data_IF_185969317109
#
_entry.id   IF_185969317109
#
_cell.length_a   1.000
_cell.length_b   1.000
_cell.length_c   1.000
_cell.angle_alpha   90.00
_cell.angle_beta   90.00
_cell.angle_gamma   90.00
#
_symmetry.space_group_name_H-M   'P 1'
#
loop_
_entity.id
_entity.type
_entity.pdbx_description
1 polymer ?
#
# COMPACT_ATOMS: atom_id res chain seq x y z
N UNK A 1 31.87 -20.71 -28.76
CA UNK A 1 32.09 -19.82 -28.06
C UNK A 1 30.50 -18.86 -27.73
N UNK A 2 29.55 -19.06 -26.57
CA UNK A 2 28.25 -18.34 -26.29
C UNK A 2 28.58 -17.06 -26.79
N UNK A 3 28.16 -16.01 -27.50
CA UNK A 3 27.99 -14.93 -27.26
C UNK A 3 27.60 -14.04 -25.86
N UNK A 4 28.25 -13.59 -25.65
CA UNK A 4 27.96 -12.93 -24.42
C UNK A 4 26.98 -12.09 -24.40
N UNK A 5 25.47 -12.23 -23.76
CA UNK A 5 24.99 -11.24 -23.51
C UNK A 5 24.92 -10.30 -23.60
N UNK A 6 24.80 -8.97 -24.37
CA UNK A 6 25.24 -7.80 -23.80
C UNK A 6 23.87 -7.25 -23.30
N UNK A 7 25.00 -6.76 -21.89
CA UNK A 7 24.33 -6.75 -20.83
C UNK A 7 23.26 -5.06 -21.00
N UNK A 8 22.00 -5.05 -21.36
CA UNK A 8 21.09 -3.98 -21.79
C UNK A 8 21.15 -3.35 -20.36
N UNK A 9 21.58 -2.10 -20.44
CA UNK A 9 21.36 -1.05 -19.98
C UNK A 9 20.05 -0.70 -19.09
N UNK A 10 20.02 -0.18 -17.86
CA UNK A 10 18.41 0.05 -16.98
C UNK A 10 18.40 1.18 -17.48
N UNK A 11 19.47 2.59 -17.05
CA UNK A 11 19.46 3.95 -17.16
C UNK A 11 19.82 3.99 -18.78
N UNK A 12 18.61 4.99 -19.41
CA UNK A 12 18.43 5.36 -20.64
C UNK A 12 18.30 7.05 -21.15
N UNK A 13 19.15 7.64 -21.71
CA UNK A 13 19.09 9.28 -22.31
C UNK A 13 17.38 9.73 -22.37
N UNK A 14 16.55 8.91 -22.47
CA UNK A 14 15.77 8.99 -23.28
C UNK A 14 14.35 9.02 -21.66
N UNK A 15 14.90 8.54 -20.58
CA UNK A 15 13.88 8.35 -19.33
C UNK A 15 14.17 9.92 -19.05
N UNK A 16 15.28 10.19 -19.23
CA UNK A 16 15.20 11.83 -19.17
C UNK A 16 14.22 12.99 -19.69
N UNK A 17 14.22 12.77 -20.87
CA UNK A 17 13.77 13.40 -21.72
C UNK A 17 12.08 12.88 -21.51
N UNK A 18 11.49 11.69 -21.04
CA UNK A 18 10.11 11.56 -21.06
C UNK A 18 10.11 12.07 -19.31
N UNK A 19 10.78 12.04 -18.17
CA UNK A 19 10.46 12.70 -17.21
C UNK A 19 10.01 13.81 -17.32
N UNK A 20 10.94 14.32 -17.97
CA UNK A 20 10.51 16.13 -17.93
C UNK A 20 9.44 16.63 -18.45
N UNK A 21 9.13 15.60 -19.88
CA UNK A 21 7.78 15.89 -20.84
C UNK A 21 6.48 15.46 -19.53
N UNK A 22 6.77 14.64 -19.04
CA UNK A 22 5.68 13.89 -18.32
C UNK A 22 5.18 14.82 -16.90
N UNK A 23 6.61 15.44 -16.54
CA UNK A 23 5.75 16.73 -15.19
C UNK A 23 5.56 17.78 -16.13
N UNK A 24 5.87 17.83 -16.96
CA UNK A 24 5.44 19.25 -17.71
C UNK A 24 3.86 19.31 -17.45
N UNK A 25 3.40 17.86 -18.81
CA UNK A 25 2.07 17.46 -18.58
C UNK A 25 1.40 17.28 -16.88
N UNK A 26 1.44 16.76 -16.39
CA UNK A 26 1.27 15.95 -15.59
C UNK A 26 1.05 16.90 -14.21
N UNK A 27 2.08 18.05 -13.82
CA UNK A 27 2.33 19.00 -12.91
C UNK A 27 1.10 19.67 -12.73
N UNK A 28 0.59 20.35 -14.09
CA UNK A 28 -0.49 21.11 -13.56
C UNK A 28 -1.86 20.26 -12.80
N UNK A 29 -2.33 19.25 -13.95
CA UNK A 29 -3.41 18.35 -13.13
C UNK A 29 -3.11 17.78 -11.51
N UNK A 30 -1.87 17.72 -10.98
CA UNK A 30 -1.24 17.25 -10.03
C UNK A 30 -1.39 18.47 -9.49
N UNK A 31 -1.20 19.61 -9.10
CA UNK A 31 -1.67 21.08 -8.50
C UNK A 31 -3.02 21.24 -8.34
N UNK A 32 -3.47 20.83 -9.46
CA UNK A 32 -5.35 20.86 -9.01
C UNK A 32 -5.92 19.49 -8.61
N UNK A 33 -5.35 18.95 -8.53
CA UNK A 33 -6.36 17.71 -7.45
C UNK A 33 -5.94 17.79 -6.48
N UNK A 34 -4.81 17.76 -6.08
CA UNK A 34 -4.06 17.27 -4.32
C UNK A 34 -3.84 18.81 -3.76
N UNK A 35 -3.60 20.33 -4.30
CA UNK A 35 -3.14 21.40 -3.51
C UNK A 35 -2.05 21.32 -3.24
N UNK A 36 -0.80 20.45 -3.32
CA UNK A 36 0.19 19.93 -2.46
C UNK A 36 1.60 20.94 -3.11
N UNK A 37 2.00 21.30 -2.17
CA UNK A 37 3.58 22.38 -2.42
C UNK A 37 4.43 21.25 -2.58
N UNK A 38 5.23 20.86 -3.60
CA UNK A 38 6.03 20.58 -3.79
C UNK A 38 7.49 21.32 -3.52
N UNK A 39 8.17 21.00 -2.73
CA UNK A 39 9.24 21.73 -2.41
C UNK A 39 10.82 21.12 -3.42
N UNK A 40 11.37 21.83 -4.00
CA UNK A 40 12.25 21.46 -4.94
C UNK A 40 13.76 21.39 -3.91
N UNK A 41 14.25 19.90 -4.34
CA UNK A 41 15.69 19.62 -3.45
C UNK A 41 16.86 20.01 -4.24
N UNK A 42 17.91 20.56 -3.86
CA UNK A 42 18.96 21.20 -4.90
C UNK A 42 19.65 20.01 -4.49
N UNK A 43 19.98 19.22 -5.74
CA UNK A 43 20.82 17.89 -6.16
C UNK A 43 22.58 18.77 -5.97
N UNK A 44 23.41 17.90 -5.72
CA UNK A 44 24.75 18.11 -6.06
C UNK A 44 25.02 17.58 -7.37
N UNK A 45 25.56 18.06 -8.04
CA UNK A 45 26.14 17.58 -9.41
C UNK A 45 26.77 16.30 -9.20
N UNK A 46 26.08 14.96 -10.64
CA UNK A 46 26.43 13.74 -10.24
C UNK A 46 26.33 12.73 -9.41
N UNK A 47 25.73 13.59 -7.86
CA UNK A 47 25.15 12.68 -6.73
C UNK A 47 23.99 11.90 -7.12
N UNK A 48 24.07 10.62 -7.03
CA UNK A 48 23.19 9.69 -6.78
C UNK A 48 22.24 9.62 -5.58
N UNK A 49 21.01 9.24 -5.10
CA UNK A 49 20.43 9.08 -4.00
C UNK A 49 19.57 7.66 -3.81
N UNK A 50 19.69 7.35 -2.46
CA UNK A 50 18.62 6.46 -1.89
C UNK A 50 17.60 7.21 -1.59
N UNK A 51 16.28 7.46 -2.25
CA UNK A 51 15.28 8.10 -1.96
C UNK A 51 14.01 7.45 -1.37
N UNK A 52 13.88 7.82 0.64
CA UNK A 52 12.88 6.50 1.32
C UNK A 52 11.67 8.07 1.76
N UNK A 53 10.68 7.57 1.02
CA UNK A 53 9.15 8.19 1.35
C UNK A 53 8.02 7.40 2.13
N UNK A 54 7.20 7.79 2.95
CA UNK A 54 6.28 7.65 3.19
C UNK A 54 4.90 7.32 1.92
N UNK A 55 4.28 6.53 2.19
CA UNK A 55 3.34 6.30 1.44
C UNK A 55 2.05 6.34 1.76
N UNK A 56 1.58 7.93 0.98
CA UNK A 56 0.13 8.60 1.53
C UNK A 56 -0.58 8.31 0.02
N UNK A 57 -0.29 8.62 -0.94
CA UNK A 57 -1.01 9.03 -2.25
C UNK A 57 -1.02 7.94 -3.61
N UNK A 58 -2.04 7.68 -4.29
CA UNK A 58 -1.54 6.62 -5.33
C UNK A 58 -0.22 8.10 -6.50
N UNK A 59 -0.30 9.02 -6.18
CA UNK A 59 0.59 9.59 -7.02
C UNK A 59 2.54 10.53 -6.52
N UNK A 60 2.64 9.42 -5.39
CA UNK A 60 3.57 9.81 -4.40
C UNK A 60 4.74 9.93 -5.32
N UNK A 61 5.05 9.02 -6.15
CA UNK A 61 6.46 8.88 -7.01
C UNK A 61 6.19 10.36 -8.26
N UNK A 62 5.15 10.71 -8.58
CA UNK A 62 5.38 12.03 -8.96
C UNK A 62 5.50 13.42 -8.26
N UNK A 63 5.12 13.45 -7.26
CA UNK A 63 5.48 14.33 -6.05
C UNK A 63 7.26 14.47 -5.71
N UNK A 64 7.59 12.97 -5.53
CA UNK A 64 9.25 12.74 -5.41
C UNK A 64 9.82 13.40 -6.48
N UNK A 65 9.52 13.01 -7.57
CA UNK A 65 9.70 13.18 -9.24
C UNK A 65 9.82 14.81 -9.23
N UNK A 66 8.98 15.76 -9.69
CA UNK A 66 8.80 16.88 -9.36
C UNK A 66 9.86 17.89 -8.06
N UNK A 67 9.72 16.87 -7.43
CA UNK A 67 11.39 17.62 -6.35
C UNK A 67 12.57 17.54 -6.98
N UNK A 68 13.07 16.91 -8.02
CA UNK A 68 14.22 16.12 -8.39
C UNK A 68 14.43 16.92 -10.27
N UNK A 69 15.57 17.18 -10.55
CA UNK A 69 15.88 17.35 -12.15
C UNK A 69 15.91 16.06 -12.99
N UNK A 70 16.77 14.96 -12.62
CA UNK A 70 16.64 13.39 -12.53
C UNK A 70 16.03 12.35 -13.03
N UNK A 71 16.06 11.58 -13.38
CA UNK A 71 14.70 10.45 -13.11
C UNK A 71 15.47 9.83 -12.30
N UNK A 72 14.16 9.43 -11.33
CA UNK A 72 14.40 8.64 -10.20
C UNK A 72 13.38 7.17 -11.07
N UNK A 73 14.01 5.95 -10.03
CA UNK A 73 13.39 4.90 -10.62
C UNK A 73 12.74 4.35 -9.18
N UNK A 74 11.63 3.36 -9.73
CA UNK A 74 10.73 3.48 -8.68
C UNK A 74 10.45 1.83 -8.45
N UNK A 75 10.74 1.18 -7.50
CA UNK A 75 9.89 -0.44 -7.32
C UNK A 75 8.57 -0.17 -7.51
N UNK A 76 8.10 -1.14 -8.29
CA UNK A 76 6.32 -1.35 -9.08
C UNK A 76 6.17 -2.43 -8.60
N UNK A 77 5.15 -3.31 -7.86
CA UNK A 77 4.19 -4.49 -7.85
C UNK A 77 4.24 -5.15 -9.19
N UNK A 78 4.41 -6.62 -9.32
CA UNK A 78 3.76 -7.59 -10.45
C UNK A 78 2.31 -7.45 -11.39
N UNK A 79 1.21 -6.08 -10.56
CA UNK A 79 0.01 -5.78 -11.25
C UNK A 79 0.76 -4.59 -12.44
N UNK A 80 1.75 -4.44 -12.43
CA UNK A 80 1.84 -2.85 -13.30
C UNK A 80 2.15 -3.91 -14.46
N UNK A 81 3.00 -5.12 -14.35
CA UNK A 81 3.61 -5.69 -15.42
C UNK A 81 2.73 -6.63 -15.94
N UNK A 82 1.61 -6.81 -15.26
CA UNK A 82 0.74 -7.57 -15.61
C UNK A 82 -0.47 -6.94 -16.42
N UNK A 83 -0.37 -6.17 -17.04
CA UNK A 83 -1.23 -5.57 -18.38
C UNK A 83 -0.78 -5.02 -19.63
N UNK A 84 -0.42 -6.61 -20.08
CA UNK A 84 -0.31 -6.74 -21.46
C UNK A 84 0.85 -5.84 -22.02
N UNK A 85 0.80 -5.23 -23.48
CA UNK A 85 1.48 -4.48 -23.78
C UNK A 85 1.28 -3.02 -23.08
N UNK A 86 0.23 -2.78 -22.30
CA UNK A 86 0.59 -1.19 -21.21
C UNK A 86 2.07 -1.82 -21.14
N UNK A 87 2.15 -2.32 -20.32
CA UNK A 87 3.10 -2.61 -18.76
C UNK A 87 4.64 -2.92 -20.00
N UNK A 88 4.55 -3.12 -21.02
CA UNK A 88 5.56 -2.84 -22.43
C UNK A 88 6.12 -1.60 -22.58
N UNK A 89 5.15 -0.85 -23.14
CA UNK A 89 5.20 1.05 -22.51
C UNK A 89 5.45 1.31 -21.93
N UNK A 90 4.99 1.03 -20.56
CA UNK A 90 5.62 1.20 -18.88
C UNK A 90 7.35 1.06 -18.94
N UNK A 91 7.19 -0.04 -18.84
CA UNK A 91 9.02 -0.23 -19.04
C UNK A 91 9.66 0.41 -20.10
N UNK A 92 9.31 0.81 -20.76
CA UNK A 92 10.04 1.21 -22.17
C UNK A 92 10.48 3.13 -21.73
N UNK A 93 8.64 3.60 -21.20
CA UNK A 93 9.02 4.97 -21.04
C UNK A 93 9.70 5.15 -19.32
N UNK A 94 9.66 4.67 -18.21
CA UNK A 94 10.15 4.67 -17.31
C UNK A 94 11.01 3.54 -16.34
N UNK A 95 10.95 2.46 -16.76
CA UNK A 95 11.76 1.29 -16.05
C UNK A 95 11.91 1.13 -14.83
N UNK A 96 10.20 1.03 -14.15
CA UNK A 96 10.37 0.67 -13.25
C UNK A 96 10.62 -0.47 -12.64
N UNK A 97 11.67 -0.63 -11.60
CA UNK A 97 12.13 -1.92 -10.93
C UNK A 97 10.98 -2.64 -10.42
N UNK A 98 10.85 -4.11 -11.10
CA UNK A 98 9.97 -5.10 -10.74
C UNK A 98 10.08 -5.79 -9.01
N UNK A 99 9.29 -5.70 -8.13
CA UNK A 99 9.46 -6.29 -6.45
C UNK A 99 8.15 -7.24 -6.47
N UNK A 100 8.47 -8.28 -6.54
CA UNK A 100 7.51 -9.60 -5.68
C UNK A 100 7.04 -8.81 -4.10
N UNK A 101 5.70 -8.71 -4.19
CA UNK A 101 5.12 -8.16 -2.53
C UNK A 101 5.22 -9.49 -1.75
N UNK A 102 5.49 -9.30 -0.20
CA UNK A 102 5.63 -9.93 1.23
C UNK A 102 7.03 -11.24 0.96
N UNK A 103 7.71 -11.21 -0.50
CA UNK A 103 8.91 -11.97 -0.53
C UNK A 103 10.28 -11.32 -0.64
N UNK A 104 11.18 -12.21 0.28
CA UNK A 104 12.56 -11.75 0.10
C UNK A 104 12.38 -11.58 -1.34
N UNK A 105 12.90 -10.54 -1.82
CA UNK A 105 12.84 -10.48 -3.53
C UNK A 105 14.44 -9.95 -4.06
N UNK A 106 15.08 -11.26 -3.82
CA UNK A 106 16.70 -10.97 -4.20
C UNK A 106 16.76 -10.36 -5.86
N UNK A 107 15.85 -10.43 -6.31
CA UNK A 107 15.72 -10.35 -8.21
C UNK A 107 15.80 -8.51 -7.82
N UNK A 108 14.82 -7.89 -7.13
CA UNK A 108 14.30 -6.31 -6.69
C UNK A 108 15.56 -5.68 -6.23
N UNK A 109 16.60 -6.47 -5.22
CA UNK A 109 17.39 -5.78 -4.91
C UNK A 109 18.77 -6.10 -5.97
N UNK A 110 19.04 -6.98 -6.69
CA UNK A 110 20.24 -6.59 -7.81
C UNK A 110 19.81 -5.81 -8.42
N UNK A 111 18.48 -5.71 -8.60
CA UNK A 111 17.88 -4.54 -9.98
C UNK A 111 18.13 -2.80 -9.15
N UNK A 112 17.95 -2.73 -7.94
CA UNK A 112 18.51 -1.73 -7.56
C UNK A 112 19.66 -1.40 -7.56
N UNK A 113 20.48 -2.44 -7.16
CA UNK A 113 22.17 -2.24 -7.09
C UNK A 113 22.48 -1.85 -8.95
N UNK A 114 21.69 -2.64 -9.55
CA UNK A 114 22.67 -2.01 -10.64
C UNK A 114 22.42 -0.96 -11.47
N UNK A 115 20.98 -0.46 -11.21
CA UNK A 115 20.37 0.97 -11.57
C UNK A 115 21.34 2.25 -10.82
N UNK A 116 21.99 1.73 -9.55
CA UNK A 116 22.88 2.65 -8.81
C UNK A 116 24.21 2.48 -9.18
N UNK A 117 24.62 1.42 -9.70
CA UNK A 117 25.47 1.22 -10.46
C UNK A 117 26.07 2.10 -12.10
N UNK A 118 24.99 1.91 -12.22
CA UNK A 118 24.45 2.89 -14.04
C UNK A 118 24.19 4.25 -13.56
N UNK A 119 24.81 4.71 -12.27
CA UNK A 119 24.27 6.26 -11.89
C UNK A 119 22.74 6.92 -11.95
N UNK A 120 22.06 5.95 -11.29
CA UNK A 120 20.58 6.29 -10.80
C UNK A 120 19.90 6.03 -9.36
N UNK A 121 19.18 7.67 -9.18
CA UNK A 121 18.66 7.10 -7.77
C UNK A 121 17.20 6.47 -7.63
N UNK A 122 17.14 5.55 -6.94
CA UNK A 122 16.44 5.04 -6.36
C UNK A 122 15.64 5.75 -5.46
N UNK A 123 14.09 5.09 -5.38
CA UNK A 123 12.86 5.57 -4.39
C UNK A 123 12.02 4.60 -3.86
N UNK A 124 12.48 4.39 -2.83
CA UNK A 124 11.57 2.97 -2.19
C UNK A 124 10.40 3.57 -1.26
N UNK A 125 9.51 3.18 -0.88
CA UNK A 125 8.34 3.46 0.44
C UNK A 125 8.82 1.87 0.84
N UNK A 126 8.96 2.20 2.06
CA UNK A 126 9.54 1.13 3.02
C UNK A 126 8.37 0.53 3.77
N UNK A 127 7.22 1.18 4.10
CA UNK A 127 5.66 0.59 3.96
C UNK A 127 5.36 -0.47 3.40
N UNK A 128 5.56 -0.61 2.10
CA UNK A 128 5.37 -1.50 0.61
C UNK A 128 4.09 -0.74 0.30
N UNK A 129 3.23 -0.26 1.37
CA UNK A 129 1.68 -0.25 1.14
C UNK A 129 1.58 1.24 1.51
N UNK A 130 0.20 1.76 1.00
CA UNK A 130 -0.12 3.11 2.00
C UNK A 130 -0.74 2.63 3.13
N UNK A 131 -1.42 3.54 3.93
CA UNK A 131 -1.93 3.11 4.77
C UNK A 131 -3.15 3.38 4.94
N UNK A 132 -3.97 2.24 5.62
CA UNK A 132 -5.67 2.31 5.81
C UNK A 132 -6.33 3.42 6.96
N UNK A 133 -4.69 3.40 8.19
CA UNK A 133 -5.58 4.31 9.43
C UNK A 133 -5.19 5.68 9.39
N UNK A 134 -3.96 6.03 8.06
CA UNK A 134 -3.30 7.76 8.31
C UNK A 134 -2.24 7.61 9.05
N UNK A 135 -1.85 6.83 9.52
CA UNK A 135 -0.47 6.55 10.67
C UNK A 135 0.41 5.70 9.71
N UNK A 136 1.98 5.96 10.09
CA UNK A 136 2.68 4.86 9.34
C UNK A 136 2.63 3.70 9.87
N UNK A 137 2.39 2.82 9.15
CA UNK A 137 2.42 1.23 9.62
C UNK A 137 3.73 0.37 9.46
N UNK A 138 3.54 -0.84 9.59
CA UNK A 138 4.94 -1.39 9.28
C UNK A 138 6.14 -1.04 8.42
N UNK A 139 7.36 -1.00 8.59
CA UNK A 139 7.84 -1.22 7.89
C UNK A 139 8.89 -2.22 8.10
N UNK A 140 9.70 -2.71 6.89
CA UNK A 140 10.38 -3.89 6.40
C UNK A 140 12.05 -3.74 6.95
N UNK A 141 12.76 -3.86 8.30
CA UNK A 141 14.09 -3.47 9.19
C UNK A 141 15.09 -3.84 7.49
N UNK A 142 14.40 -4.81 6.61
CA UNK A 142 15.80 -5.17 5.52
C UNK A 142 16.17 -3.76 4.62
N UNK A 143 14.81 -2.56 4.94
CA UNK A 143 15.49 -1.45 4.27
C UNK A 143 16.85 -0.93 4.50
N UNK A 144 17.20 -1.28 6.03
CA UNK A 144 18.33 -0.71 6.53
C UNK A 144 19.85 -1.56 5.82
N UNK A 145 20.17 -2.64 5.60
CA UNK A 145 20.41 -3.82 4.96
C UNK A 145 20.79 -3.18 3.67
N UNK A 146 19.76 -3.00 3.04
CA UNK A 146 19.41 -2.47 1.35
C UNK A 146 20.73 -0.98 1.21
N UNK A 147 19.77 -0.01 2.63
CA UNK A 147 20.46 1.41 2.54
C UNK A 147 22.37 1.05 2.32
N UNK A 148 22.37 0.43 2.80
CA UNK A 148 23.82 0.12 3.30
C UNK A 148 24.65 -0.94 2.25
N UNK A 149 24.31 -1.60 1.48
CA UNK A 149 23.81 -2.06 0.38
C UNK A 149 24.75 -0.91 -1.07
N UNK A 150 23.81 -0.30 -1.34
CA UNK A 150 23.63 0.94 -2.01
C UNK A 150 24.71 2.04 -2.09
N UNK A 151 25.38 2.11 -0.60
CA UNK A 151 26.24 3.03 -0.14
C UNK A 151 25.96 4.45 -0.79
N UNK A 152 24.90 5.15 -0.83
CA UNK A 152 24.05 5.82 -1.84
C UNK A 152 24.21 7.22 0.21
N UNK A 153 23.75 8.42 0.09
CA UNK A 153 23.17 9.41 0.76
C UNK A 153 21.82 8.74 0.66
N UNK A 154 21.32 8.86 1.82
CA UNK A 154 20.15 8.33 2.31
C UNK A 154 18.90 9.78 2.27
N UNK A 155 17.88 9.95 1.36
CA UNK A 155 17.02 11.01 1.47
C UNK A 155 15.58 10.60 2.62
N UNK A 156 15.14 11.28 3.61
CA UNK A 156 14.15 11.08 3.94
C UNK A 156 12.99 12.21 3.21
N UNK A 157 11.86 11.53 2.28
CA UNK A 157 11.04 12.29 1.77
C UNK A 157 9.76 12.14 2.71
N UNK A 158 9.36 12.88 2.82
CA UNK A 158 7.64 13.39 3.88
C UNK A 158 6.69 14.09 2.98
N UNK A 159 5.50 13.45 2.68
CA UNK A 159 4.16 13.19 2.78
C UNK A 159 3.32 14.00 3.28
N UNK A 160 2.85 14.88 3.56
CA UNK A 160 1.99 15.32 4.07
C UNK A 160 0.48 15.96 3.69
N UNK A 161 -0.76 15.44 4.71
CA UNK A 161 -1.85 15.93 4.16
C UNK A 161 -2.46 15.11 3.20
N UNK A 162 -1.54 13.80 3.21
CA UNK A 162 -2.07 13.16 1.52
C UNK A 162 -3.05 11.87 1.96
N UNK A 163 -3.20 11.69 3.62
CA UNK A 163 -4.44 10.49 3.77
C UNK A 163 -5.51 11.88 4.22
N UNK A 164 -5.34 12.65 4.67
CA UNK A 164 -6.48 13.77 4.44
C UNK A 164 -6.94 13.93 3.45
N UNK A 165 -6.59 14.52 2.22
CA UNK A 165 -7.02 14.22 0.91
C UNK A 165 -7.42 13.51 -0.33
N UNK A 166 -6.39 11.87 0.27
CA UNK A 166 -7.16 10.78 -0.59
C UNK A 166 -6.78 9.61 -0.16
N UNK A 167 -7.50 9.58 1.30
CA UNK A 167 -7.12 8.41 1.79
C UNK A 167 -7.34 7.01 0.99
N UNK A 168 -6.69 5.56 1.18
CA UNK A 168 -6.33 4.39 0.61
C UNK A 168 -7.76 3.96 0.32
N UNK A 169 -8.60 4.11 1.28
CA UNK A 169 -10.51 3.70 1.40
C UNK A 169 -11.29 3.96 0.65
N UNK A 170 -10.59 5.85 0.54
CA UNK A 170 -11.53 6.46 -0.67
C UNK A 170 -11.17 6.47 -2.03
N UNK A 171 -12.35 6.74 -2.80
CA UNK A 171 -11.98 6.94 -4.30
C UNK A 171 -12.38 8.37 -4.64
N UNK A 172 -12.89 9.44 -3.39
CA UNK A 172 -12.94 10.38 -3.58
C UNK A 172 -11.85 11.23 -3.20
N UNK A 173 -11.25 12.43 -3.74
CA UNK A 173 -10.40 13.67 -3.58
C UNK A 173 -11.60 14.79 -2.82
N UNK A 174 -10.65 14.93 -1.86
CA UNK A 174 -11.12 16.16 -0.92
C UNK A 174 -10.15 17.21 -0.73
N UNK A 175 -10.96 18.36 -0.65
CA UNK A 175 -9.76 20.08 -0.66
C UNK A 175 -9.36 19.93 -0.05
N UNK A 176 -7.57 20.12 0.78
CA UNK A 176 -7.13 20.09 1.51
C UNK A 176 -5.51 20.56 1.29
N UNK A 177 -4.49 21.20 1.67
CA UNK A 177 -3.56 20.96 1.90
C UNK A 177 -2.68 19.87 2.23
N UNK A 178 -1.50 20.15 1.21
CA UNK A 178 -0.58 19.04 0.92
C UNK A 178 0.93 19.85 0.80
N UNK A 179 1.84 18.88 1.88
CA UNK A 179 3.16 19.00 1.44
C UNK A 179 3.61 18.23 0.74
N UNK A 180 5.06 18.11 -0.07
CA UNK A 180 5.75 17.07 -0.19
C UNK A 180 7.02 17.57 -0.28
N UNK A 181 8.16 17.41 0.57
CA UNK A 181 9.56 17.57 0.84
C UNK A 181 10.43 16.60 1.16
N UNK A 182 12.11 16.90 0.88
CA UNK A 182 13.08 16.28 1.35
C UNK A 182 12.99 16.93 3.30
N UNK A 183 12.50 16.23 3.98
CA UNK A 183 12.95 16.60 5.51
C UNK A 183 14.76 16.44 6.17
N UNK A 184 15.44 14.92 5.67
CA UNK A 184 16.64 14.74 6.20
C UNK A 184 17.39 14.25 4.98
N UNK A 185 18.78 14.64 4.92
CA UNK A 185 19.73 13.96 3.92
C UNK A 185 20.36 13.35 5.34
N UNK A 186 20.77 12.04 5.30
CA UNK A 186 21.59 11.02 6.10
C UNK A 186 23.04 10.88 5.12
N UNK A 187 24.17 10.78 5.44
CA UNK A 187 25.55 10.94 4.41
C UNK A 187 25.58 9.40 4.74
N UNK A 188 26.91 8.47 4.00
CA UNK A 188 26.99 7.40 4.46
C UNK A 188 28.18 7.16 5.56
N UNK A 189 28.85 8.15 5.88
CA UNK A 189 29.97 8.28 6.91
C UNK A 189 29.05 8.55 8.62
N UNK A 190 27.60 8.84 8.54
CA UNK A 190 26.93 9.33 10.01
C UNK A 190 26.16 7.46 9.57
N UNK A 191 25.60 6.91 8.68
CA UNK A 191 24.95 5.35 8.90
C UNK A 191 26.54 4.27 8.99
N UNK A 192 27.36 4.39 8.39
CA UNK A 192 28.17 3.29 8.82
C UNK A 192 28.79 3.41 9.84
N UNK A 193 28.57 4.38 10.89
CA UNK A 193 28.87 4.36 12.14
C UNK A 193 27.57 3.74 13.01
N UNK A 194 26.40 3.47 12.46
CA UNK A 194 25.91 2.94 13.11
C UNK A 194 25.33 1.22 13.01
N UNK A 195 24.87 0.93 13.96
CA UNK A 195 24.16 -0.86 13.71
C UNK A 195 23.15 -0.74 12.65
N UNK A 196 23.24 -1.90 12.24
CA UNK A 196 21.14 -1.86 11.35
C UNK A 196 20.41 -1.76 11.95
N UNK A 197 19.96 -1.90 13.14
CA UNK A 197 18.97 -1.59 14.09
C UNK A 197 18.48 0.09 14.18
N UNK A 198 19.55 0.43 14.84
CA UNK A 198 19.80 2.49 15.16
C UNK A 198 19.68 2.28 13.65
N UNK A 199 20.41 2.26 12.44
CA UNK A 199 19.76 2.84 11.06
C UNK A 199 18.78 2.45 10.84
N UNK A 200 17.93 1.57 11.21
CA UNK A 200 16.25 1.27 11.18
C UNK A 200 15.67 2.09 12.04
N UNK A 201 16.08 2.43 12.90
CA UNK A 201 14.88 3.26 14.14
C UNK A 201 15.13 4.65 13.27
N UNK A 202 16.38 5.15 12.68
CA UNK A 202 16.47 6.40 12.54
C UNK A 202 15.89 6.41 10.66
N UNK A 203 15.46 5.60 10.01
CA UNK A 203 14.67 5.56 9.14
C UNK A 203 13.26 5.71 9.24
N UNK A 204 12.95 4.75 10.32
CA UNK A 204 11.38 4.46 10.47
C UNK A 204 10.98 6.24 11.01
N UNK A 205 11.52 6.26 12.16
CA UNK A 205 11.15 8.27 13.00
C UNK A 205 11.27 8.58 11.99
N UNK A 206 12.46 8.65 11.03
CA UNK A 206 12.21 10.31 10.25
C UNK A 206 11.32 10.11 9.43
N UNK A 207 10.68 9.04 8.49
CA UNK A 207 9.48 8.73 7.79
C UNK A 207 8.10 8.84 8.65
N UNK A 208 8.03 8.53 9.74
CA UNK A 208 6.98 8.31 10.67
C UNK A 208 5.96 9.40 10.57
N UNK A 209 4.69 9.17 10.26
CA UNK A 209 3.48 10.30 10.08
C UNK A 209 2.42 9.75 10.85
N UNK A 210 1.32 10.63 11.38
CA UNK A 210 0.42 10.16 11.78
C UNK A 210 -0.37 11.29 11.44
N UNK A 211 -0.73 11.33 9.90
CA UNK A 211 -2.08 12.12 9.05
C UNK A 211 -3.08 11.93 9.70
N UNK A 212 -3.92 10.67 10.83
CA UNK A 212 -5.08 10.62 11.66
C UNK A 212 -5.84 11.84 12.04
N UNK A 213 -4.51 12.08 12.70
CA UNK A 213 -4.98 13.04 13.66
C UNK A 213 -3.87 14.46 13.47
N UNK A 214 -3.37 14.31 12.50
CA UNK A 214 -2.18 15.71 12.48
C UNK A 214 -3.91 17.10 11.98
N UNK A 215 -3.47 18.29 12.26
CA UNK A 215 -4.25 19.04 11.82
C UNK A 215 -4.52 19.40 10.26
N UNK A 216 -5.88 19.97 10.49
CA UNK A 216 -6.53 19.91 8.71
C UNK A 216 -7.40 19.67 8.64
N UNK A 217 -8.20 20.35 7.88
CA UNK A 217 -9.20 20.57 7.23
C UNK A 217 -9.08 20.05 5.68
N UNK A 218 -10.57 18.88 5.44
CA UNK A 218 -10.56 18.45 4.20
C UNK A 218 -11.70 18.40 3.62
N UNK A 219 -12.08 19.29 2.91
CA UNK A 219 -13.46 19.33 2.57
C UNK A 219 -13.92 18.67 1.07
N UNK A 220 -15.03 17.98 1.61
CA UNK A 220 -15.76 17.27 0.66
C UNK A 220 -16.78 17.05 0.93
N UNK A 221 -18.03 16.72 -0.03
CA UNK A 221 -19.39 16.22 0.81
C UNK A 221 -19.36 14.63 0.34
N UNK A 222 -18.35 13.67 0.35
CA UNK A 222 -17.92 12.27 0.09
C UNK A 222 -16.82 12.34 1.15
N UNK A 223 -16.63 12.88 2.26
CA UNK A 223 -15.63 12.08 3.35
C UNK A 223 -15.55 10.87 3.77
N UNK A 224 -16.79 10.19 4.03
CA UNK A 224 -16.76 8.73 4.22
C UNK A 224 -16.97 7.89 3.50
N UNK A 225 -17.10 8.35 2.51
CA UNK A 225 -17.04 7.36 0.83
C UNK A 225 -16.35 6.05 0.71
N UNK A 226 -16.54 5.48 1.26
CA UNK A 226 -15.84 4.03 0.95
C UNK A 226 -14.91 3.53 2.41
N UNK A 227 -15.23 4.18 3.58
CA UNK A 227 -14.82 3.50 4.61
C UNK A 227 -14.97 2.41 5.29
N UNK A 228 -15.92 1.69 4.68
CA UNK A 228 -15.67 0.38 4.79
C UNK A 228 -15.07 -0.68 4.32
N UNK A 229 -14.15 -0.28 3.19
CA UNK A 229 -13.26 -0.84 2.89
C UNK A 229 -12.07 -0.90 4.02
N UNK A 230 -12.08 -0.38 5.06
CA UNK A 230 -11.16 0.08 5.99
C UNK A 230 -11.91 -0.49 7.39
N UNK A 231 -13.12 -0.43 7.42
CA UNK A 231 -13.64 -0.54 8.67
C UNK A 231 -14.58 -1.97 7.98
N UNK A 232 -14.26 -2.77 9.32
CA UNK A 232 -15.49 -3.95 9.54
C UNK A 232 -15.52 -4.90 10.80
N UNK A 233 -15.63 -3.84 12.03
CA UNK A 233 -15.84 -4.72 13.14
C UNK A 233 -16.72 -3.33 13.98
N UNK A 234 -17.53 -3.32 14.45
CA UNK A 234 -18.52 -2.53 14.96
C UNK A 234 -18.47 -2.29 16.50
N UNK A 235 -18.04 -1.38 17.31
CA UNK A 235 -17.91 -1.58 18.80
C UNK A 235 -19.03 -2.00 19.21
N UNK A 236 -20.22 -2.03 18.31
CA UNK A 236 -21.36 -2.37 19.34
C UNK A 236 -22.15 -3.79 19.34
N UNK A 237 -21.47 -4.16 18.16
CA UNK A 237 -21.53 -5.54 17.55
C UNK A 237 -20.87 -6.67 16.75
N UNK A 238 -19.41 -6.42 17.27
CA UNK A 238 -18.48 -7.03 16.44
C UNK A 238 -18.47 -7.10 15.12
N UNK A 239 -18.01 -8.43 14.33
CA UNK A 239 -18.15 -8.81 13.45
C UNK A 239 -19.14 -8.23 12.69
N UNK A 240 -18.90 -7.32 11.47
CA UNK A 240 -20.18 -6.70 10.94
C UNK A 240 -19.79 -5.76 9.10
N UNK A 241 -20.53 -5.94 8.37
CA UNK A 241 -20.51 -4.80 7.38
C UNK A 241 -20.87 -3.38 7.47
N UNK A 242 -20.18 -2.67 6.84
CA UNK A 242 -20.50 -1.14 6.71
C UNK A 242 -20.94 -0.66 5.60
N UNK A 243 -21.93 0.39 5.74
CA UNK A 243 -22.03 1.12 4.39
C UNK A 243 -21.39 2.60 4.57
N UNK A 244 -21.27 3.18 3.56
CA UNK A 244 -20.83 4.38 3.53
C UNK A 244 -21.88 5.10 2.47
N UNK A 245 -21.95 6.61 2.63
CA UNK A 245 -22.62 7.56 2.23
C UNK A 245 -22.56 9.09 2.61
N UNK A 246 -21.75 9.33 1.50
CA UNK A 246 -21.35 10.90 1.96
C UNK A 246 -20.88 10.93 2.63
N UNK A 247 -20.94 11.72 3.87
CA UNK A 247 -20.23 11.75 4.98
C UNK A 247 -20.45 11.25 6.11
N UNK A 248 -21.15 10.07 5.92
CA UNK A 248 -21.52 9.23 7.07
C UNK A 248 -21.36 7.02 6.88
N UNK A 249 -20.87 6.55 7.62
CA UNK A 249 -20.84 5.48 7.41
C UNK A 249 -22.26 4.66 8.33
N UNK A 250 -22.16 3.49 8.08
CA UNK A 250 -23.33 3.16 8.82
C UNK A 250 -23.45 1.20 9.38
N UNK A 251 -23.41 0.74 10.36
CA UNK A 251 -23.33 -0.88 10.92
C UNK A 251 -24.42 -1.20 10.22
N UNK A 252 -24.46 -2.21 9.27
CA UNK A 252 -25.28 -2.91 8.21
C UNK A 252 -26.23 -3.65 9.60
N UNK A 253 -25.43 -4.45 10.79
CA UNK A 253 -25.94 -5.31 11.75
C UNK A 253 -26.83 -4.73 12.76
N UNK A 254 -26.22 -3.48 13.77
CA UNK A 254 -26.73 -3.00 14.49
C UNK A 254 -27.65 -1.60 14.27
N UNK A 255 -27.13 -0.77 12.58
CA UNK A 255 -27.37 0.25 12.84
C UNK A 255 -26.68 1.95 13.24
N UNK A 256 -25.93 1.64 14.22
CA UNK A 256 -24.98 2.05 14.57
C UNK A 256 -24.03 3.54 13.30
N UNK A 257 -24.27 4.71 13.50
CA UNK A 257 -24.15 5.19 12.16
C UNK A 257 -23.26 6.46 12.83
N UNK A 258 -22.08 6.74 11.58
CA UNK A 258 -20.74 7.57 12.72
C UNK A 258 -20.55 8.60 11.06
N UNK A 259 -20.64 9.93 11.56
CA UNK A 259 -20.25 11.43 10.81
C UNK A 259 -18.85 11.31 10.42
N UNK A 260 -18.32 11.82 9.68
CA UNK A 260 -16.77 11.84 9.78
C UNK A 260 -17.00 13.30 9.25
N UNK A 261 -16.04 14.31 9.90
CA UNK A 261 -15.81 15.86 10.08
C UNK A 261 -15.33 15.80 9.17
N UNK A 262 -14.60 17.19 8.53
CA UNK A 262 -13.36 18.02 7.98
C UNK A 262 -12.38 17.98 8.49
N UNK A 263 -12.16 18.25 9.93
CA UNK A 263 -11.39 18.05 10.37
C UNK A 263 -11.04 16.46 11.11
N UNK A 264 -11.15 15.44 10.12
CA UNK A 264 -11.04 13.75 10.29
C UNK A 264 -11.69 13.85 11.64
N UNK A 265 -12.09 13.94 12.26
CA UNK A 265 -13.19 13.81 13.53
C UNK A 265 -14.14 12.63 13.16
N UNK A 266 -14.57 12.16 14.20
CA UNK A 266 -15.85 11.31 13.96
C UNK A 266 -16.62 11.54 14.79
N UNK A 267 -17.64 11.69 14.82
CA UNK A 267 -19.28 12.65 15.67
C UNK A 267 -20.02 11.06 15.68
N UNK A 268 -20.63 11.08 16.67
CA UNK A 268 -21.83 10.14 16.72
C UNK A 268 -22.90 10.75 17.07
N UNK A 269 -24.73 11.59 16.40
CA UNK A 269 -25.43 12.05 16.52
C UNK A 269 -24.91 13.52 16.95
N UNK A 270 -23.94 14.33 16.17
CA UNK A 270 -23.22 15.51 16.98
C UNK A 270 -22.13 15.52 18.15
N UNK A 271 -22.04 14.66 18.87
CA UNK A 271 -21.25 14.16 19.60
C UNK A 271 -20.07 13.62 18.97
N UNK A 272 -18.74 13.56 19.78
CA UNK A 272 -17.90 12.91 19.83
C UNK A 272 -18.00 11.27 19.70
N UNK A 273 -17.50 10.65 19.18
CA UNK A 273 -17.61 9.27 18.38
C UNK A 273 -16.65 8.76 19.88
N UNK A 274 -16.89 7.68 20.45
CA UNK A 274 -15.76 6.88 21.13
C UNK A 274 -14.21 6.58 20.58
N UNK A 275 -14.44 6.65 19.21
CA UNK A 275 -13.08 6.77 18.50
C UNK A 275 -12.79 7.59 17.82
N UNK A 276 -11.92 9.15 18.62
CA UNK A 276 -12.33 10.65 17.50
C UNK A 276 -11.48 10.52 16.24
N UNK A 277 -10.80 9.70 15.53
CA UNK A 277 -10.56 9.62 14.61
C UNK A 277 -10.46 8.12 13.76
N UNK A 278 -10.36 7.84 12.67
CA UNK A 278 -10.33 6.45 12.45
C UNK A 278 -9.12 5.82 12.28
N UNK A 279 -7.82 6.13 12.97
CA UNK A 279 -6.88 5.24 13.09
C UNK A 279 -7.05 4.15 14.84
N UNK A 280 -8.10 5.39 15.89
CA UNK A 280 -8.06 4.89 17.29
C UNK A 280 -9.19 3.46 16.53
N UNK A 281 -10.07 3.80 15.69
CA UNK A 281 -11.33 2.61 15.31
C UNK A 281 -10.37 1.53 14.66
N UNK A 282 -9.44 1.78 13.72
CA UNK A 282 -8.77 0.19 13.37
C UNK A 282 -7.68 0.17 14.19
N UNK A 283 -7.21 0.67 15.52
CA UNK A 283 -6.67 0.01 16.15
C UNK A 283 -7.31 -0.98 17.21
N UNK A 284 -8.58 -0.43 17.36
CA UNK A 284 -10.00 -1.32 17.81
C UNK A 284 -9.67 -2.51 17.10
N UNK A 285 -10.33 -2.08 15.64
CA UNK A 285 -10.16 -3.47 15.32
C UNK A 285 -9.49 -4.58 15.13
N UNK A 286 -8.00 -4.08 15.21
CA UNK A 286 -6.26 -4.86 15.21
C UNK A 286 -6.35 -5.59 16.59
N UNK A 287 -6.86 -4.79 18.06
CA UNK A 287 -7.06 -5.40 18.93
C UNK A 287 -7.93 -6.41 19.20
N UNK A 288 -9.67 -6.43 18.62
CA UNK A 288 -10.21 -7.22 18.60
C UNK A 288 -10.04 -8.17 17.49
N UNK A 289 -9.45 -8.42 16.70
CA UNK A 289 -9.27 -9.65 16.22
C UNK A 289 -8.02 -10.33 16.16
N UNK A 290 -7.01 -9.30 17.37
CA UNK A 290 -6.10 -10.48 17.91
C UNK A 290 -6.68 -11.45 18.93
N UNK A 291 -7.80 -10.83 19.54
CA UNK A 291 -8.43 -11.39 20.71
C UNK A 291 -9.57 -12.56 20.29
N UNK A 292 -9.74 -12.31 18.92
CA UNK A 292 -10.53 -13.24 18.16
C UNK A 292 -10.38 -14.91 18.41
N UNK A 293 -11.47 -15.75 18.58
CA UNK A 293 -10.50 -17.44 18.29
C UNK A 293 -11.31 -17.39 16.36
N UNK A 294 -11.06 -16.73 15.53
CA UNK A 294 -11.13 -17.22 14.45
C UNK A 294 -11.01 -18.91 14.09
N UNK A 295 -10.73 -19.72 14.69
CA UNK A 295 -10.96 -21.07 14.63
C UNK A 295 -12.54 -21.51 14.76
N UNK A 296 -12.72 -20.79 15.90
CA UNK A 296 -14.30 -21.05 15.60
C UNK A 296 -14.95 -21.18 14.37
N UNK A 297 -14.86 -20.75 13.45
CA UNK A 297 -15.59 -19.93 12.03
C UNK A 297 -15.33 -21.00 11.17
N UNK A 298 -14.38 -22.21 11.53
CA UNK A 298 -14.26 -23.24 10.49
C UNK A 298 -15.48 -24.10 9.94
N UNK A 299 -16.43 -23.95 11.04
CA UNK A 299 -17.54 -24.81 9.91
C UNK A 299 -18.92 -23.76 9.38
N UNK A 300 -18.62 -22.14 9.70
CA UNK A 300 -19.26 -21.22 9.14
C UNK A 300 -18.55 -19.98 8.76
N UNK A 301 -18.93 -19.56 7.41
CA UNK A 301 -17.65 -18.09 6.93
C UNK A 301 -18.56 -17.50 7.84
N UNK A 302 -17.26 -16.66 8.39
CA UNK A 302 -17.23 -14.87 8.77
C UNK A 302 -17.46 -14.10 7.84
N UNK A 303 -17.57 -14.25 6.85
CA UNK A 303 -18.14 -12.99 5.56
C UNK A 303 -18.15 -14.14 4.39
N UNK A 304 -19.02 -13.33 3.48
CA UNK A 304 -19.27 -14.02 2.33
C UNK A 304 -19.43 -12.24 0.86
N UNK A 305 -19.06 -12.43 -0.25
CA UNK A 305 -18.69 -11.43 -0.75
C UNK A 305 -18.99 -12.49 -2.03
N UNK A 306 -18.49 -11.25 -2.91
CA UNK A 306 -18.85 -11.95 -4.67
C UNK A 306 -17.10 -10.77 -5.56
N UNK A 307 -16.35 -11.94 -6.07
CA UNK A 307 -15.54 -10.80 -7.16
C UNK A 307 -15.08 -11.64 -8.42
N UNK A 308 -14.54 -10.81 -9.68
CA UNK A 308 -14.21 -11.36 -10.40
C UNK A 308 -12.52 -11.95 -10.22
N UNK A 309 -12.04 -12.91 -10.30
CA UNK A 309 -11.35 -14.01 -10.44
C UNK A 309 -10.27 -14.06 -11.48
N UNK A 310 -9.15 -13.51 -11.57
CA UNK A 310 -7.72 -14.08 -12.59
C UNK A 310 -6.87 -14.51 -11.96
N UNK A 311 -6.03 -15.47 -12.85
CA UNK A 311 -4.76 -15.59 -11.96
C UNK A 311 -3.96 -14.16 -13.04
N UNK A 312 -2.84 -14.15 -12.05
CA UNK A 312 -1.78 -13.00 -12.45
C UNK A 312 -0.53 -13.94 -12.99
N UNK A 313 -0.56 -13.72 -14.13
CA UNK A 313 1.10 -14.21 -14.78
C UNK A 313 1.50 -12.92 -14.93
N UNK A 314 3.02 -12.80 -14.61
CA UNK A 314 3.81 -11.82 -14.79
C UNK A 314 4.47 -11.75 -16.17
N UNK A 315 4.64 -10.33 -16.64
CA UNK A 315 4.66 -10.10 -18.21
C UNK A 315 3.98 -11.00 -19.01
N UNK A 316 2.66 -11.15 -18.89
CA UNK A 316 1.84 -11.53 -19.70
C UNK A 316 0.44 -10.47 -19.19
N UNK A 317 -0.85 -10.90 -19.93
CA UNK A 317 -1.74 -10.46 -20.09
C UNK A 317 -2.74 -11.61 -18.56
N UNK A 318 -3.56 -11.07 -17.39
CA UNK A 318 -3.98 -11.79 -16.50
C UNK A 318 -4.99 -12.63 -17.33
N UNK A 319 -5.18 -13.76 -16.31
CA UNK A 319 -6.25 -15.04 -16.98
C UNK A 319 -7.39 -14.80 -16.42
N UNK A 320 -8.38 -14.28 -16.77
CA UNK A 320 -9.78 -14.96 -16.40
C UNK A 320 -10.10 -15.89 -15.79
N UNK A 321 -10.22 -16.43 -14.75
CA UNK A 321 -10.98 -17.74 -14.14
C UNK A 321 -12.09 -17.47 -14.07
N UNK A 322 -13.38 -16.50 -13.46
CA UNK A 322 -14.31 -16.47 -12.80
C UNK A 322 -14.79 -15.19 -13.37
N UNK A 323 -16.24 -14.88 -13.97
CA UNK A 323 -16.57 -13.43 -13.79
C UNK A 323 -17.06 -13.09 -12.94
N UNK A 324 -18.02 -13.59 -11.82
CA UNK A 324 -18.33 -13.22 -10.86
C UNK A 324 -18.01 -14.49 -9.77
N UNK A 325 -17.10 -14.83 -9.11
CA UNK A 325 -16.87 -15.64 -8.61
C UNK A 325 -17.65 -15.56 -6.79
N UNK A 326 -18.46 -16.61 -6.02
CA UNK A 326 -19.09 -16.37 -4.69
C UNK A 326 -17.58 -16.82 -3.95
N UNK A 327 -16.88 -15.82 -2.71
CA UNK A 327 -16.27 -15.88 -1.46
C UNK A 327 -16.79 -16.16 -0.28
N UNK A 328 -16.38 -17.55 0.27
CA UNK A 328 -17.22 -17.92 1.40
C UNK A 328 -15.67 -17.27 2.33
N UNK A 329 -15.51 -16.57 3.35
CA UNK A 329 -14.00 -16.58 4.31
C UNK A 329 -14.13 -17.09 5.69
N UNK A 330 -13.59 -18.00 5.61
CA UNK A 330 -13.33 -18.99 7.02
C UNK A 330 -11.91 -18.48 7.50
N UNK A 331 -12.74 -18.94 8.82
CA UNK A 331 -11.36 -18.60 9.94
C UNK A 331 -9.64 -19.21 9.29
N UNK A 332 -9.99 -20.32 8.73
CA UNK A 332 -8.49 -21.22 8.22
C UNK A 332 -8.41 -21.08 6.47
N UNK A 333 -9.32 -21.12 5.83
CA UNK A 333 -9.41 -20.85 4.55
C UNK A 333 -10.48 -19.97 3.58
N UNK A 334 -10.36 -19.56 2.37
CA UNK A 334 -11.36 -19.18 1.75
C UNK A 334 -12.11 -20.28 0.39
N UNK A 335 -12.87 -20.25 0.99
CA UNK A 335 -13.78 -21.09 -0.15
C UNK A 335 -14.38 -19.97 -1.55
N UNK A 336 -14.35 -20.87 -2.48
CA UNK A 336 -14.64 -20.19 -3.78
C UNK A 336 -15.91 -21.33 -4.81
N UNK A 337 -16.76 -20.33 -4.80
CA UNK A 337 -18.35 -21.09 -5.42
C UNK A 337 -19.30 -22.43 -4.36
N UNK A 338 -18.63 -22.27 -3.25
CA UNK A 338 -19.17 -22.90 -2.39
C UNK A 338 -20.99 -23.61 -2.82
N UNK A 339 -20.89 -25.09 -2.53
CA UNK A 339 -21.90 -25.73 -3.08
C UNK A 339 -22.29 -25.58 -4.38
N UNK A 340 -21.49 -25.52 -5.12
CA UNK A 340 -21.76 -25.57 -6.87
C UNK A 340 -21.25 -26.84 -7.32
N UNK A 341 -20.67 -27.53 -7.23
CA UNK A 341 -19.55 -28.66 -8.00
C UNK A 341 -18.21 -28.15 -8.45
N UNK A 342 -18.27 -26.65 -8.27
CA UNK A 342 -16.75 -26.39 -8.75
C UNK A 342 -16.15 -25.30 -7.85
N UNK A 343 -16.03 -25.86 -6.76
CA UNK A 343 -15.75 -25.63 -5.71
C UNK A 343 -13.75 -25.41 -5.53
N UNK A 344 -13.46 -24.64 -5.35
CA UNK A 344 -11.95 -24.15 -5.10
C UNK A 344 -11.89 -23.71 -3.50
N UNK A 345 -11.27 -24.68 -2.78
CA UNK A 345 -10.54 -24.32 -1.88
C UNK A 345 -9.00 -23.59 -1.42
N UNK A 346 -8.55 -22.50 -1.08
CA UNK A 346 -7.39 -21.67 -0.78
C UNK A 346 -7.49 -22.09 1.05
N UNK A 347 -6.89 -23.06 1.48
CA UNK A 347 -6.42 -22.88 2.89
C UNK A 347 -5.44 -22.17 2.95
N UNK A 348 -5.13 -21.58 3.83
CA UNK A 348 -4.65 -20.57 4.34
C UNK A 348 -2.75 -21.27 5.12
N UNK A 349 -2.95 -22.72 4.98
CA UNK A 349 -1.58 -23.42 5.23
C UNK A 349 -1.29 -23.37 3.92
N UNK A 350 -1.70 -23.29 2.98
CA UNK A 350 -1.02 -23.84 1.65
C UNK A 350 -0.57 -22.04 1.05
N UNK A 351 -1.33 -21.54 1.71
CA UNK A 351 -0.90 -20.05 1.81
C UNK A 351 -0.19 -19.10 2.26
N UNK A 352 0.67 -18.44 1.21
CA UNK A 352 2.34 -17.79 1.82
C UNK A 352 1.76 -16.34 2.06
N UNK A 353 1.01 -15.63 1.28
CA UNK A 353 0.84 -14.39 1.20
C UNK A 353 -0.77 -14.10 0.53
N UNK A 354 -1.34 -13.12 1.96
CA UNK A 354 -2.58 -12.43 1.13
C UNK A 354 -2.72 -10.75 1.07
N UNK A 355 -2.76 -9.95 0.28
CA UNK A 355 -2.37 -8.59 -0.04
C UNK A 355 -3.53 -7.97 -0.31
N UNK A 356 -3.81 -6.66 0.12
CA UNK A 356 -4.65 -5.45 -0.46
C UNK A 356 -3.80 -4.98 -1.80
N UNK A 357 -3.94 -4.98 -3.19
CA UNK A 357 -3.58 -4.10 -4.44
C UNK A 357 -4.86 -3.15 -4.70
N UNK A 358 -4.15 -1.90 -4.60
CA UNK A 358 -4.87 -0.96 -4.46
C UNK A 358 -6.47 -0.57 -3.65
N UNK A 359 -7.20 -0.37 -3.82
CA UNK A 359 -8.47 -0.06 -3.11
C UNK A 359 -9.43 -1.04 -2.71
N UNK A 360 -9.97 -2.33 -4.12
CA UNK A 360 -10.58 -3.28 -4.25
C UNK A 360 -10.29 -4.31 -4.38
N UNK A 361 -8.79 -4.51 -4.56
CA UNK A 361 -8.22 -6.06 -4.80
C UNK A 361 -7.63 -6.74 -4.14
N UNK A 362 -7.70 -7.88 -4.03
CA UNK A 362 -6.97 -8.85 -2.69
C UNK A 362 -6.40 -9.66 -3.87
N UNK A 363 -5.05 -9.96 -3.74
CA UNK A 363 -4.47 -11.08 -3.89
C UNK A 363 -3.95 -11.90 -3.44
N UNK A 364 -3.70 -13.53 -3.58
CA UNK A 364 -4.12 -14.58 -2.83
C UNK A 364 -2.69 -15.02 -3.27
N UNK A 365 -1.71 -15.37 -2.68
CA UNK A 365 -1.04 -16.54 -2.90
C UNK A 365 -0.64 -17.63 -2.50
N UNK A 366 -1.00 -18.94 -3.41
CA UNK A 366 -1.30 -20.00 -3.17
C UNK A 366 -0.38 -20.88 -3.78
N UNK A 367 0.54 -21.40 -3.77
CA UNK A 367 1.34 -22.54 -3.91
C UNK A 367 2.60 -21.99 -4.55
N UNK A 368 2.10 -22.13 -6.28
CA UNK A 368 2.96 -21.38 -7.31
C UNK A 368 2.16 -20.20 -7.90
N UNK A 369 0.57 -20.47 -7.51
CA UNK A 369 -0.42 -19.02 -8.24
C UNK A 369 -0.49 -17.91 -7.39
N UNK A 370 -0.57 -16.94 -8.35
CA UNK A 370 -1.48 -15.71 -7.89
C UNK A 370 -2.86 -15.80 -8.33
N UNK A 371 -3.79 -16.17 -7.40
CA UNK A 371 -4.97 -15.45 -7.48
C UNK A 371 -5.34 -13.78 -7.38
N UNK A 372 -5.70 -13.12 -8.33
CA UNK A 372 -6.34 -11.92 -7.75
C UNK A 372 -8.39 -11.75 -7.70
N UNK A 373 -8.47 -11.36 -6.71
CA UNK A 373 -10.37 -11.04 -6.67
C UNK A 373 -9.98 -9.43 -6.74
N UNK A 374 -11.20 -9.35 -8.10
CA UNK A 374 -11.41 -7.84 -7.69
C UNK A 374 -13.17 -7.57 -7.56
N UNK A 375 -13.40 -7.41 -6.42
CA UNK A 375 -14.71 -6.83 -5.97
C UNK A 375 -15.37 -5.98 -6.62
N UNK A 376 -16.40 -5.52 -6.08
CA UNK A 376 -17.09 -4.01 -6.02
C UNK A 376 -16.29 -2.89 -5.49
N UNK A 377 -16.99 -2.08 -5.84
CA UNK A 377 -16.13 -0.41 -5.48
C UNK A 377 -16.29 -0.49 -3.67
N UNK A 378 -17.39 -1.26 -3.51
CA UNK A 378 -16.96 -1.39 -1.99
C UNK A 378 -16.61 -2.63 -1.40
N UNK A 379 -16.28 -3.43 -1.91
CA UNK A 379 -15.50 -5.06 -1.44
C UNK A 379 -14.29 -4.11 -0.67
N UNK A 380 -14.42 -4.64 0.83
CA UNK A 380 -13.41 -4.69 1.81
C UNK A 380 -12.42 -6.01 1.46
N UNK A 381 -11.42 -5.73 1.37
CA UNK A 381 -10.10 -6.53 0.87
C UNK A 381 -9.71 -6.85 2.12
N UNK A 382 -9.39 -5.75 3.04
CA UNK A 382 -8.37 -5.84 4.07
C UNK A 382 -8.96 -6.87 5.12
N UNK A 383 -9.99 -7.12 5.31
CA UNK A 383 -10.70 -8.32 6.07
C UNK A 383 -9.92 -9.32 6.08
N UNK A 384 -9.70 -9.89 4.57
CA UNK A 384 -9.13 -10.83 4.36
C UNK A 384 -7.63 -11.61 4.57
N UNK A 385 -6.86 -9.85 4.88
CA UNK A 385 -5.62 -9.77 5.17
C UNK A 385 -5.30 -9.75 6.51
N UNK A 386 -6.34 -9.18 7.38
CA UNK A 386 -6.21 -9.39 8.77
C UNK A 386 -6.36 -10.85 9.46
N UNK A 387 -7.63 -11.59 9.16
CA UNK A 387 -8.05 -12.91 9.24
C UNK A 387 -6.61 -14.33 8.64
N UNK A 388 -6.24 -13.80 7.68
CA UNK A 388 -5.38 -14.65 7.56
C UNK A 388 -3.50 -14.28 8.00
N UNK A 389 -4.00 -13.20 8.34
CA UNK A 389 -2.40 -12.68 9.18
C UNK A 389 -2.82 -13.12 10.97
N UNK A 390 -3.96 -13.24 11.18
CA UNK A 390 -4.51 -13.52 12.85
C UNK A 390 -4.18 -15.46 12.83
N UNK A 391 -4.80 -16.12 11.31
CA UNK A 391 -4.45 -17.15 11.17
C UNK A 391 -2.44 -17.82 11.92
N UNK A 392 -1.92 -17.35 10.55
CA UNK A 392 -0.89 -17.08 10.82
C UNK A 392 0.17 -16.96 12.45
N UNK A 393 -0.31 -16.19 13.17
CA UNK A 393 -0.13 -15.52 14.49
C UNK A 393 -0.52 -16.67 15.02
N UNK A 394 -1.89 -17.38 15.17
CA UNK A 394 -2.02 -18.50 15.88
C UNK A 394 -1.10 -19.67 15.65
N UNK A 395 -1.20 -20.66 14.23
CA UNK A 395 -0.40 -21.44 13.75
C UNK A 395 1.58 -21.16 14.21
N UNK A 396 1.96 -19.88 14.46
CA UNK A 396 3.08 -19.90 15.07
C UNK A 396 3.36 -19.41 16.64
N UNK A 397 2.13 -19.56 17.25
CA UNK A 397 1.82 -19.40 18.80
C UNK A 397 2.33 -18.04 18.94
N UNK A 398 2.26 -17.02 17.90
CA UNK A 398 2.07 -15.69 18.35
C UNK A 398 0.87 -15.01 18.07
N UNK A 399 -0.13 -15.12 19.59
CA UNK A 399 -0.97 -14.51 19.96
C UNK A 399 -1.15 -13.51 19.69
N UNK A 400 -0.50 -12.34 19.69
CA UNK A 400 -0.29 -10.73 20.06
C UNK A 400 0.62 -10.26 18.42
N UNK A 401 0.32 -11.31 17.74
CA UNK A 401 1.65 -10.67 15.97
C UNK A 401 0.87 -9.94 15.84
N UNK A 402 2.12 -8.87 14.90
CA UNK A 402 1.61 -7.84 14.28
C UNK A 402 0.86 -8.45 13.08
N UNK A 403 -0.54 -7.53 12.58
CA UNK A 403 -0.79 -7.97 11.12
C UNK A 403 0.64 -6.85 10.19
N UNK A 404 1.16 -8.12 9.27
CA UNK A 404 1.91 -7.92 8.79
C UNK A 404 1.60 -7.54 6.88
N UNK A 405 2.12 -6.44 6.40
CA UNK A 405 1.98 -6.95 4.68
C UNK A 405 0.38 -6.20 4.42
N UNK A 406 -0.17 -5.09 5.14
CA UNK A 406 -1.28 -4.73 4.05
C UNK A 406 -1.22 -4.20 2.94
#
# INVERSE_FOLDING_TARGET
MKKAKKQVRWIRFRHKIITMITYCVLAPYIYCKYHVKVERFREERRRNYLILLNHQTPFDQFFVGMSFDRPIYYLATEDIFSLGWISSVIRWLVAPIPIKKQTTDIQAVMNCLKVVREGGSVAIAPEGNRTYSGRTEYMNPAIAGLARKMKLPILLYRIEGGYGVEPRWSDCTRKGKMRAYVSRVIEPEEYEKLTNDELFELIESGLYVDEAVADGYFSSDKRAEYLERAIYICPECGLSEFESNGNDIRCKKCGLQVHYGEDKRLLQNGDPFRFPFVVQWYDYQKDYMNQLDILAFKQSPMFRDSARMSEVIVYQKKNLLRKDAALALYGDRIVIDEGTGRELVISFDDTYAVTVLGRNKLNVYFGKQVFQFKGSKRFNALKYVHIFNRYKNISRGDENGRFLGL
#
